data_IF_920246591272
#
_entry.id   IF_920246591272
#
_cell.length_a   1.000
_cell.length_b   1.000
_cell.length_c   1.000
_cell.angle_alpha   90.00
_cell.angle_beta   90.00
_cell.angle_gamma   90.00
#
_symmetry.space_group_name_H-M   'P 1'
#
loop_
_entity.id
_entity.type
_entity.pdbx_description
1 polymer ?
#
# COMPACT_ATOMS: atom_id res chain seq x y z
N UNK A 1 19.28 20.55 8.33
CA UNK A 1 17.88 20.34 8.98
C UNK A 1 17.58 19.58 9.88
N UNK A 2 17.29 20.26 11.29
CA UNK A 2 16.13 19.33 11.97
C UNK A 2 15.38 19.49 11.40
N UNK A 3 14.86 17.96 11.59
CA UNK A 3 12.98 17.57 10.92
C UNK A 3 13.21 16.46 12.25
N UNK A 4 11.73 16.39 12.21
CA UNK A 4 11.32 15.69 13.78
C UNK A 4 10.34 14.08 13.17
N UNK A 5 10.24 13.34 13.52
CA UNK A 5 8.89 12.05 12.92
C UNK A 5 8.35 12.58 11.59
N UNK A 6 7.35 13.71 12.67
CA UNK A 6 6.33 14.02 11.68
C UNK A 6 6.50 14.80 10.38
N UNK A 7 7.37 15.48 10.67
CA UNK A 7 8.44 16.49 9.55
C UNK A 7 8.75 15.70 8.88
N UNK A 8 9.39 14.54 8.74
CA UNK A 8 9.58 13.74 7.74
C UNK A 8 8.40 12.92 7.08
N UNK A 9 7.82 12.17 8.00
CA UNK A 9 6.76 11.75 7.60
C UNK A 9 6.10 12.54 6.40
N UNK A 10 5.49 13.55 6.90
CA UNK A 10 4.35 13.93 6.20
C UNK A 10 5.24 14.92 4.58
N UNK A 11 6.66 15.54 4.74
CA UNK A 11 7.41 15.27 3.83
C UNK A 11 7.66 13.81 2.60
N UNK A 12 7.85 12.91 3.19
CA UNK A 12 7.60 11.69 2.54
C UNK A 12 6.33 10.86 1.99
N UNK A 13 5.20 11.84 2.41
CA UNK A 13 4.12 11.39 1.79
C UNK A 13 3.03 10.63 2.65
N UNK A 14 3.62 9.94 3.61
CA UNK A 14 3.11 9.15 4.52
C UNK A 14 1.52 9.62 5.38
N UNK A 15 0.97 10.96 5.38
CA UNK A 15 0.09 11.27 5.46
C UNK A 15 -1.31 11.09 4.32
N UNK A 16 -0.70 11.24 3.06
CA UNK A 16 -1.44 10.88 2.11
C UNK A 16 -1.99 9.68 2.02
N UNK A 17 -3.57 9.41 1.06
CA UNK A 17 -3.98 8.42 1.25
C UNK A 17 -3.29 7.72 -0.14
N UNK A 18 -2.16 6.90 0.27
CA UNK A 18 -1.19 5.68 -1.15
C UNK A 18 -2.59 5.52 -1.74
N UNK A 19 -3.42 4.44 -0.76
CA UNK A 19 -4.70 3.46 -1.26
C UNK A 19 -6.23 3.99 -2.31
N UNK A 20 -5.93 5.36 -2.54
CA UNK A 20 -6.76 6.46 -2.95
C UNK A 20 -8.22 6.25 -2.18
N UNK A 21 -8.55 5.76 -0.97
CA UNK A 21 -9.70 5.48 -0.67
C UNK A 21 -10.10 7.10 -0.19
N UNK A 22 -9.28 7.64 0.36
CA UNK A 22 -9.64 9.32 0.97
C UNK A 22 -9.53 9.96 0.03
N UNK A 23 -8.98 9.68 -1.15
CA UNK A 23 -8.92 10.98 -2.19
C UNK A 23 -10.37 10.91 -2.69
N UNK A 24 -10.97 9.30 -3.40
CA UNK A 24 -11.88 9.31 -3.91
C UNK A 24 -13.67 9.84 -2.62
N UNK A 25 -13.22 9.65 -1.48
CA UNK A 25 -14.27 9.91 -0.65
C UNK A 25 -13.86 11.63 -0.15
N UNK A 26 -12.82 12.50 -1.13
CA UNK A 26 -13.31 13.88 -0.77
C UNK A 26 -12.30 14.06 0.67
N UNK A 27 -11.31 13.27 1.20
CA UNK A 27 -10.84 13.82 2.54
C UNK A 27 -9.81 14.34 2.50
N UNK A 28 -9.10 14.87 3.66
CA UNK A 28 -8.15 15.58 3.47
C UNK A 28 -6.88 14.13 4.19
N UNK A 29 -5.71 14.67 4.13
CA UNK A 29 -4.34 13.47 4.61
C UNK A 29 -5.05 14.18 6.27
N UNK A 30 -4.47 12.81 6.62
CA UNK A 30 -4.83 12.05 7.91
C UNK A 30 -3.28 12.23 8.42
N UNK A 31 -3.06 12.63 9.44
CA UNK A 31 -2.12 12.51 10.49
C UNK A 31 -1.78 11.29 10.77
N UNK A 32 -1.39 10.77 11.27
CA UNK A 32 -0.32 8.87 11.84
C UNK A 32 0.55 9.35 12.60
N UNK A 33 0.03 8.75 14.00
CA UNK A 33 0.89 9.15 15.61
C UNK A 33 2.24 7.84 15.27
N UNK A 34 2.36 6.97 14.30
CA UNK A 34 2.95 5.81 14.19
C UNK A 34 4.57 6.63 13.86
N UNK A 35 5.46 6.02 14.57
CA UNK A 35 6.89 6.45 14.43
C UNK A 35 7.43 5.45 13.05
N UNK A 36 6.75 5.85 11.94
CA UNK A 36 7.45 5.08 10.52
C UNK A 36 8.48 5.30 10.24
N UNK A 37 8.90 6.75 10.27
CA UNK A 37 10.47 6.81 9.99
C UNK A 37 11.55 6.69 10.67
N UNK A 38 11.37 6.78 11.81
CA UNK A 38 12.51 6.36 12.74
C UNK A 38 12.54 4.61 13.17
N UNK A 39 11.55 3.90 12.52
CA UNK A 39 11.18 3.11 12.50
C UNK A 39 12.01 1.98 11.58
N UNK A 40 11.88 2.61 10.42
CA UNK A 40 12.36 1.81 9.16
C UNK A 40 13.90 2.45 9.21
N UNK A 41 14.32 4.13 9.75
CA UNK A 41 15.85 4.31 9.61
C UNK A 41 16.29 3.40 10.88
N UNK A 42 15.83 2.97 11.75
CA UNK A 42 16.71 1.74 12.30
C UNK A 42 16.89 0.67 12.42
N UNK A 43 15.86 0.49 11.68
CA UNK A 43 16.08 -1.21 10.86
C UNK A 43 17.35 -1.11 9.76
N UNK A 44 17.06 0.14 9.02
CA UNK A 44 18.41 0.25 7.70
C UNK A 44 19.09 0.53 8.49
N UNK A 45 19.68 1.02 9.09
CA UNK A 45 20.65 1.71 9.74
C UNK A 45 21.62 0.12 10.54
N UNK A 46 20.48 -0.40 11.42
CA UNK A 46 21.41 -1.68 11.90
C UNK A 46 21.89 -2.52 11.34
N UNK A 47 21.03 -2.59 10.12
CA UNK A 47 21.35 -3.65 8.73
C UNK A 47 22.66 -3.18 8.05
N UNK A 48 22.75 -1.89 8.43
CA UNK A 48 23.63 -1.45 7.34
C UNK A 48 25.61 -1.62 7.91
N UNK A 49 25.20 -1.58 9.92
CA UNK A 49 26.38 -1.53 10.56
C UNK A 49 26.93 -3.38 10.02
N UNK A 50 25.32 -4.45 10.30
CA UNK A 50 25.92 -5.05 10.30
C UNK A 50 26.73 -5.68 8.46
N UNK A 51 26.20 -5.10 7.44
CA UNK A 51 26.83 -5.45 6.49
C UNK A 51 28.50 -4.86 6.37
N UNK A 52 28.48 -3.49 6.55
CA UNK A 52 29.63 -2.78 7.10
C UNK A 52 30.58 -3.57 7.91
N UNK A 53 30.36 -3.99 9.40
CA UNK A 53 30.79 -5.33 10.04
C UNK A 53 31.54 -6.19 9.09
N UNK A 54 30.93 -6.70 8.09
CA UNK A 54 31.06 -7.97 7.23
C UNK A 54 32.07 -7.67 6.26
N UNK A 55 31.71 -6.28 5.71
CA UNK A 55 32.89 -5.52 4.67
C UNK A 55 34.08 -5.79 5.28
N UNK A 56 34.24 -4.91 6.68
CA UNK A 56 35.64 -4.47 7.52
C UNK A 56 36.40 -6.10 7.54
N UNK A 57 35.84 -7.40 8.13
CA UNK A 57 36.50 -8.50 8.01
C UNK A 57 36.71 -8.91 6.83
N UNK A 58 36.26 -8.55 5.78
CA UNK A 58 36.96 -9.07 4.82
C UNK A 58 38.22 -8.06 3.81
N UNK A 59 37.89 -7.21 4.17
CA UNK A 59 39.03 -5.75 3.44
C UNK A 59 40.07 -5.57 4.41
N UNK A 60 39.52 -5.09 5.94
CA UNK A 60 40.40 -4.67 6.61
C UNK A 60 40.16 -3.19 7.13
N UNK A 61 39.17 -2.57 6.36
CA UNK A 61 38.91 -1.17 5.81
C UNK A 61 37.68 -0.72 7.08
N UNK A 62 37.37 0.08 7.53
CA UNK A 62 35.87 0.70 8.32
C UNK A 62 35.67 1.23 7.02
N UNK A 63 34.51 2.00 7.81
CA UNK A 63 33.11 2.58 6.69
C UNK A 63 32.59 3.80 7.83
N UNK A 64 32.17 5.06 6.53
CA UNK A 64 31.30 5.55 7.30
C UNK A 64 29.96 5.84 6.79
N UNK A 65 28.79 5.06 7.32
CA UNK A 65 27.60 5.17 6.99
C UNK A 65 26.52 6.09 6.92
N UNK A 66 26.26 6.45 6.39
CA UNK A 66 24.62 7.65 6.07
C UNK A 66 23.51 6.89 6.02
N UNK A 67 22.99 6.95 7.03
CA UNK A 67 21.05 6.71 6.24
C UNK A 67 20.34 7.73 6.47
N UNK A 68 19.69 8.26 5.44
CA UNK A 68 19.05 9.52 5.80
C UNK A 68 17.51 8.71 5.56
N UNK A 69 16.99 9.50 7.05
CA UNK A 69 16.05 9.17 7.97
C UNK A 69 14.51 8.99 6.81
N UNK A 70 14.64 10.33 5.36
CA UNK A 70 13.66 9.90 4.66
C UNK A 70 13.91 9.07 3.75
N UNK A 71 14.95 9.03 3.19
CA UNK A 71 15.36 7.83 2.45
C UNK A 71 14.52 6.72 2.60
N UNK A 72 14.81 6.35 4.18
CA UNK A 72 14.83 4.92 4.92
C UNK A 72 13.10 4.72 4.73
N UNK A 73 12.65 5.87 4.77
CA UNK A 73 10.80 6.01 5.23
C UNK A 73 10.21 6.14 3.53
N UNK A 74 10.87 6.63 2.70
CA UNK A 74 9.95 6.33 1.27
C UNK A 74 11.01 4.77 0.83
N UNK A 75 11.75 4.22 0.99
CA UNK A 75 12.13 2.70 1.30
C UNK A 75 10.43 2.00 1.79
N UNK A 76 10.49 2.43 2.87
CA UNK A 76 9.54 1.50 3.91
C UNK A 76 8.26 1.96 3.45
N UNK A 77 7.55 2.81 2.72
CA UNK A 77 6.48 3.01 1.60
C UNK A 77 6.52 2.41 0.59
N UNK A 78 7.61 1.65 0.37
CA UNK A 78 7.98 0.91 -1.09
C UNK A 78 7.45 1.36 -2.31
N UNK A 79 6.34 1.00 -3.52
CA UNK A 79 6.38 0.90 -4.49
C UNK A 79 5.05 2.49 -4.61
N UNK A 80 4.73 2.83 -3.26
CA UNK A 80 3.34 3.94 -2.98
C UNK A 80 4.30 5.32 -3.48
N UNK A 81 5.93 5.02 -3.12
CA UNK A 81 6.71 5.70 -3.05
C UNK A 81 7.64 6.51 -4.58
N UNK A 82 6.97 5.75 -5.04
CA UNK A 82 7.20 5.33 -6.57
C UNK A 82 6.18 6.26 -7.53
N UNK A 83 6.59 6.86 -8.63
CA UNK A 83 5.81 7.39 -9.73
C UNK A 83 6.45 6.64 -11.21
N UNK A 84 5.60 5.61 -11.40
CA UNK A 84 6.06 4.72 -12.56
C UNK A 84 5.31 5.39 -13.37
N UNK A 85 6.54 5.54 -15.09
CA UNK A 85 6.22 6.16 -16.13
C UNK A 85 5.50 5.56 -16.72
N UNK A 86 4.27 5.12 -17.41
CA UNK A 86 3.68 4.29 -18.76
C UNK A 86 3.60 3.00 -18.13
N UNK A 87 2.53 2.83 -16.87
CA UNK A 87 2.40 2.09 -16.40
C UNK A 87 1.43 1.09 -17.13
N UNK A 88 1.57 -0.42 -17.46
CA UNK A 88 0.66 -0.83 -18.34
C UNK A 88 -0.91 -0.64 -17.44
N UNK A 89 -1.90 -0.45 -18.01
CA UNK A 89 -3.15 -0.16 -17.83
C UNK A 89 -3.64 -1.30 -16.62
N UNK A 90 -3.18 -2.97 -17.34
CA UNK A 90 -3.63 -4.14 -16.30
C UNK A 90 -2.55 -4.04 -15.18
N UNK A 91 -1.76 -3.28 -14.39
CA UNK A 91 -1.63 -2.87 -13.55
C UNK A 91 -2.01 -1.72 -12.63
N UNK A 92 -3.19 -1.19 -12.95
CA UNK A 92 -3.46 0.41 -12.59
C UNK A 92 -4.97 -0.50 -11.53
N UNK A 93 -5.02 0.16 -10.47
CA UNK A 93 -6.28 -0.47 -10.06
C UNK A 93 -7.69 0.48 -10.10
N UNK A 94 -8.27 -0.54 -10.05
CA UNK A 94 -10.11 0.31 -10.04
C UNK A 94 -9.92 1.67 -9.11
N UNK A 95 -9.37 1.95 -8.54
CA UNK A 95 -9.18 3.23 -7.72
C UNK A 95 -9.24 4.46 -8.30
N UNK A 96 -7.62 3.61 -9.38
CA UNK A 96 -6.78 4.69 -9.87
C UNK A 96 -7.62 4.81 -11.48
N UNK A 97 -8.33 4.29 -11.91
CA UNK A 97 -9.60 4.48 -12.73
C UNK A 97 -10.13 5.21 -12.86
N UNK A 98 -11.12 5.09 -11.73
CA UNK A 98 -12.05 6.40 -10.88
C UNK A 98 -11.69 7.31 -10.91
N UNK A 99 -10.59 7.31 -10.29
CA UNK A 99 -9.43 9.28 -9.77
C UNK A 99 -9.49 9.47 -11.23
N UNK A 100 -8.86 8.89 -12.54
CA UNK A 100 -8.68 9.79 -13.61
C UNK A 100 -10.28 9.57 -14.44
N UNK A 101 -10.99 8.87 -14.39
CA UNK A 101 -12.76 9.17 -14.79
C UNK A 101 -13.12 10.44 -14.00
N UNK A 102 -13.19 10.28 -12.92
CA UNK A 102 -13.90 11.83 -12.75
C UNK A 102 -13.18 13.28 -12.51
N UNK A 103 -11.26 12.71 -12.60
CA UNK A 103 -10.67 14.47 -13.25
C UNK A 103 -11.01 14.69 -14.24
N UNK A 104 -11.04 13.40 -15.43
CA UNK A 104 -11.43 13.94 -16.54
C UNK A 104 -13.17 14.69 -17.12
N UNK A 105 -13.87 14.28 -16.25
CA UNK A 105 -15.00 14.82 -16.46
C UNK A 105 -15.55 15.65 -15.06
N UNK A 106 -14.41 15.95 -14.73
CA UNK A 106 -14.74 17.37 -13.75
C UNK A 106 -15.89 16.56 -12.71
N UNK A 107 -16.05 15.36 -12.12
CA UNK A 107 -16.94 14.69 -10.92
C UNK A 107 -16.07 15.19 -10.17
N UNK A 108 -17.15 15.68 -9.03
CA UNK A 108 -16.31 15.54 -7.16
C UNK A 108 -15.99 14.72 -6.54
N UNK A 109 -14.85 14.66 -6.09
CA UNK A 109 -14.51 13.45 -4.91
C UNK A 109 -15.06 13.20 -4.05
N UNK A 110 -16.75 12.56 -3.46
CA UNK A 110 -17.11 12.33 -2.70
C UNK A 110 -17.97 11.04 -2.27
N UNK A 111 -17.11 9.83 -2.96
CA UNK A 111 -17.91 8.76 -2.73
C UNK A 111 -18.42 8.70 -1.25
N UNK A 112 -19.19 8.44 -1.10
CA UNK A 112 -19.46 7.34 0.36
C UNK A 112 -18.93 6.16 0.33
N UNK A 113 -18.79 5.75 1.86
CA UNK A 113 -17.85 4.87 2.34
C UNK A 113 -18.82 2.99 1.45
N UNK A 114 -19.82 3.00 1.39
CA UNK A 114 -20.64 2.08 0.41
C UNK A 114 -20.47 1.94 -0.75
N UNK A 115 -20.52 3.37 -1.42
CA UNK A 115 -20.13 3.41 -2.92
C UNK A 115 -18.45 3.44 -3.34
N UNK A 116 -17.77 3.87 -2.19
CA UNK A 116 -15.81 3.09 -2.18
C UNK A 116 -16.22 1.79 -2.41
N UNK A 117 -16.93 0.78 -1.52
CA UNK A 117 -16.56 -0.49 -1.92
C UNK A 117 -16.78 -1.06 -3.26
N UNK A 118 -17.00 -0.80 -4.02
CA UNK A 118 -17.17 -1.33 -5.16
C UNK A 118 -16.07 -1.02 -6.19
N UNK A 119 -15.00 -0.28 -5.52
CA UNK A 119 -13.45 0.09 -5.89
C UNK A 119 -12.37 -0.91 -5.98
N UNK A 120 -12.95 -1.41 -4.53
CA UNK A 120 -11.84 -1.97 -3.71
C UNK A 120 -11.83 -3.49 -4.33
N UNK A 121 -10.31 -3.95 -4.10
CA UNK A 121 -9.97 -5.35 -4.45
C UNK A 121 -10.62 -6.57 -3.28
N UNK A 122 -11.72 -7.45 -4.00
CA UNK A 122 -12.61 -8.20 -3.22
C UNK A 122 -11.41 -9.61 -2.51
N UNK A 123 -10.20 -9.37 -2.47
CA UNK A 123 -9.15 -10.43 -2.32
C UNK A 123 -7.95 -9.88 -1.42
N UNK A 124 -8.38 -8.21 -0.87
CA UNK A 124 -7.82 -7.93 -0.38
C UNK A 124 -7.84 -6.44 0.44
N UNK A 125 -9.33 -6.79 1.45
CA UNK A 125 -10.10 -5.95 1.80
C UNK A 125 -10.83 -6.26 3.19
N UNK A 126 -11.10 -5.69 4.48
CA UNK A 126 -11.86 -5.93 5.41
C UNK A 126 -13.55 -5.82 4.87
N UNK A 127 -14.19 -7.09 5.57
CA UNK A 127 -15.81 -6.94 5.27
C UNK A 127 -16.56 -7.19 6.90
N UNK A 128 -16.91 -6.95 7.22
CA UNK A 128 -18.02 -6.78 8.24
C UNK A 128 -18.97 -7.93 8.36
N UNK A 129 -18.68 -8.94 9.31
CA UNK A 129 -19.05 -10.25 9.35
C UNK A 129 -20.39 -9.58 10.01
N UNK A 130 -21.50 -10.93 10.09
CA UNK A 130 -23.01 -10.96 10.40
C UNK A 130 -22.87 -10.54 11.93
N UNK A 131 -22.07 -11.15 12.30
CA UNK A 131 -21.92 -10.17 14.04
C UNK A 131 -20.95 -9.51 14.68
N UNK A 132 -21.16 -8.13 13.51
CA UNK A 132 -20.27 -6.97 13.71
C UNK A 132 -18.97 -7.38 13.74
N UNK A 133 -18.28 -8.23 13.64
CA UNK A 133 -17.17 -8.05 14.11
C UNK A 133 -16.17 -7.92 12.29
N UNK A 134 -14.93 -7.55 12.29
CA UNK A 134 -14.29 -7.20 10.96
C UNK A 134 -13.73 -8.43 11.21
N UNK A 135 -13.58 -8.52 9.78
CA UNK A 135 -12.79 -10.06 9.08
C UNK A 135 -12.02 -9.29 7.91
N UNK A 136 -11.03 -9.98 7.86
CA UNK A 136 -9.95 -9.04 6.81
C UNK A 136 -9.40 -10.32 5.47
N UNK A 137 -9.45 -9.96 4.52
CA UNK A 137 -9.38 -11.19 3.86
C UNK A 137 -7.67 -10.67 3.01
N UNK A 138 -6.89 -11.55 2.76
CA UNK A 138 -5.37 -11.28 2.28
C UNK A 138 -5.03 -12.17 1.57
N UNK A 139 -5.66 -12.26 0.28
CA UNK A 139 -5.23 -13.56 -0.71
C UNK A 139 -4.28 -12.85 -2.41
N UNK A 140 -3.93 -11.58 -2.00
CA UNK A 140 -3.18 -10.95 -3.18
C UNK A 140 -2.60 -12.03 -4.28
N UNK A 141 -3.06 -12.04 -5.53
CA UNK A 141 -2.52 -11.81 -6.76
C UNK A 141 -2.16 -13.03 -7.41
N UNK A 142 -1.80 -13.82 -6.52
CA UNK A 142 -1.39 -15.60 -7.02
C UNK A 142 -2.06 -16.13 -7.47
N UNK A 143 -2.02 -16.95 -8.63
CA UNK A 143 -3.00 -17.57 -9.57
C UNK A 143 -3.65 -18.31 -8.80
N UNK A 144 -3.20 -18.95 -7.69
CA UNK A 144 -5.07 -19.81 -7.34
C UNK A 144 -5.02 -19.43 -5.98
N UNK A 145 -4.73 -18.32 -5.13
CA UNK A 145 -5.31 -17.77 -3.90
C UNK A 145 -6.38 -17.63 -4.04
N UNK A 146 -7.29 -16.53 -4.89
CA UNK A 146 -8.26 -15.85 -5.04
C UNK A 146 -9.43 -17.23 -5.29
N UNK A 147 -8.87 -18.51 -6.29
CA UNK A 147 -9.58 -19.37 -6.09
C UNK A 147 -10.01 -20.18 -4.93
N UNK A 148 -8.63 -20.91 -4.46
CA UNK A 148 -8.96 -21.31 -3.30
C UNK A 148 -9.96 -20.62 -1.85
N UNK A 149 -9.48 -19.05 -1.70
CA UNK A 149 -10.16 -18.31 -0.85
C UNK A 149 -11.72 -18.60 -1.81
N UNK A 150 -12.15 -18.20 -2.58
CA UNK A 150 -13.93 -18.73 -2.88
C UNK A 150 -14.11 -20.14 -2.80
N UNK A 151 -13.12 -20.79 -3.01
CA UNK A 151 -13.41 -22.67 -2.30
C UNK A 151 -13.62 -22.63 -1.04
N UNK A 152 -13.06 -21.86 -0.19
CA UNK A 152 -13.17 -21.78 1.35
C UNK A 152 -14.43 -21.19 1.36
N UNK A 153 -14.98 -19.92 1.10
CA UNK A 153 -16.11 -19.37 1.29
C UNK A 153 -16.95 -20.55 1.05
N UNK A 154 -17.14 -21.05 -0.40
CA UNK A 154 -18.40 -21.40 -0.45
C UNK A 154 -19.14 -20.73 -2.18
N UNK A 155 -18.33 -20.10 -2.43
CA UNK A 155 -18.58 -18.96 -3.15
C UNK A 155 -18.21 -19.38 -4.80
N UNK A 156 -17.14 -20.56 -5.53
CA UNK A 156 -16.63 -20.14 -6.31
C UNK A 156 -17.14 -20.67 -7.66
N UNK A 157 -18.07 -21.43 -7.05
CA UNK A 157 -19.14 -22.15 -8.60
C UNK A 157 -20.20 -20.97 -8.62
N UNK A 158 -20.74 -20.32 -7.82
CA UNK A 158 -21.77 -18.97 -8.12
C UNK A 158 -20.59 -17.74 -8.70
N UNK A 159 -19.72 -17.56 -8.28
CA UNK A 159 -18.91 -16.66 -9.04
C UNK A 159 -18.39 -17.08 -10.32
N UNK A 160 -18.05 -18.24 -10.89
CA UNK A 160 -17.97 -18.77 -12.09
C UNK A 160 -19.28 -18.40 -12.73
N UNK A 161 -20.02 -19.29 -12.32
CA UNK A 161 -21.84 -19.12 -12.75
C UNK A 161 -22.07 -17.32 -13.43
N UNK A 162 -21.54 -16.52 -12.59
CA UNK A 162 -21.78 -15.34 -13.46
C UNK A 162 -21.25 -14.51 -14.05
N UNK A 163 -20.24 -15.66 -14.31
CA UNK A 163 -19.60 -15.64 -16.21
C UNK A 163 -18.34 -14.52 -15.85
N UNK A 164 -17.80 -14.45 -14.72
CA UNK A 164 -16.00 -13.65 -14.03
C UNK A 164 -15.35 -14.85 -14.96
N UNK A 165 -14.47 -13.95 -15.30
CA UNK A 165 -13.41 -14.74 -16.02
C UNK A 165 -12.45 -14.96 -15.34
N UNK A 166 -12.14 -16.68 -15.95
CA UNK A 166 -11.21 -17.48 -14.88
C UNK A 166 -10.23 -16.40 -14.00
N UNK A 167 -10.45 -16.75 -12.64
CA UNK A 167 -9.44 -16.06 -11.67
C UNK A 167 -8.01 -16.85 -12.04
N UNK A 168 -7.48 -16.42 -12.80
CA UNK A 168 -6.35 -16.96 -13.63
C UNK A 168 -5.08 -15.69 -12.93
#
# INVERSE_FOLDING_TARGET
>A
WKATEAVVAATAGAFTDMGFNRVLMGLNPCFSPLPLASSYSITMASSSVVLALLARENTGLGDHIEVPVIAAMMEGLSYNSYQVADLPERYKTMREHEIERRRAANIDFDLSYDQLQEYLDPFYRSYKCADDRMFYIVCPSHRNHARRCLEVLGLYEEVMAEGMPEVS
#
